data_IF_225913953657
#
_entry.id   IF_225913953657
#
_cell.length_a   1.000
_cell.length_b   1.000
_cell.length_c   1.000
_cell.angle_alpha   90.00
_cell.angle_beta   90.00
_cell.angle_gamma   90.00
#
_symmetry.space_group_name_H-M   'P 1'
#
loop_
_entity.id
_entity.type
_entity.pdbx_description
1 polymer ?
#
# COMPACT_ATOMS: atom_id res chain seq x y z
N UNK A 1 -5.77 -1.85 15.40
CA UNK A 1 -5.32 -0.77 14.32
C UNK A 1 -4.98 -1.39 13.06
N UNK A 2 -5.18 -1.41 11.77
CA UNK A 2 -4.16 -2.68 10.48
C UNK A 2 -2.82 -2.32 10.33
N UNK A 3 -2.45 -0.90 10.88
CA UNK A 3 -1.20 -1.17 10.61
C UNK A 3 -0.32 -1.97 11.29
N UNK A 4 -0.60 -1.29 12.92
CA UNK A 4 0.05 -2.37 13.79
C UNK A 4 0.17 -3.83 13.61
N UNK A 5 -1.19 -3.90 13.05
CA UNK A 5 -0.81 -5.53 13.29
C UNK A 5 -0.29 -6.61 11.65
N UNK A 6 -0.05 -5.36 11.22
CA UNK A 6 1.21 -5.95 9.45
C UNK A 6 2.45 -6.68 9.68
N UNK A 7 2.14 -7.89 9.50
CA UNK A 7 3.41 -8.53 8.80
C UNK A 7 5.05 -7.49 8.86
N UNK A 8 5.11 -6.27 8.36
CA UNK A 8 5.85 -5.77 7.54
C UNK A 8 6.23 -4.56 9.06
N UNK A 9 5.05 -4.56 9.47
CA UNK A 9 5.40 -3.61 10.82
C UNK A 9 6.29 -4.87 12.08
N UNK A 10 5.55 -6.05 11.89
CA UNK A 10 6.21 -6.85 13.19
C UNK A 10 7.38 -6.82 13.14
N UNK A 11 7.72 -7.76 11.68
CA UNK A 11 8.60 -7.94 10.88
C UNK A 11 9.96 -6.86 11.30
N UNK A 12 9.51 -5.87 11.27
CA UNK A 12 10.34 -4.46 11.77
C UNK A 12 11.15 -4.09 12.64
N UNK A 13 12.50 -3.61 12.77
CA UNK A 13 13.16 -2.88 13.99
C UNK A 13 13.09 -1.49 13.79
N UNK A 14 13.56 -1.19 12.22
CA UNK A 14 13.63 0.45 11.85
C UNK A 14 12.95 0.74 11.26
N UNK A 15 12.14 1.63 11.39
CA UNK A 15 10.54 2.64 10.71
C UNK A 15 11.24 3.35 10.37
N UNK A 16 10.92 4.16 8.95
CA UNK A 16 10.95 5.68 8.93
C UNK A 16 9.19 5.99 8.30
N UNK A 17 8.92 6.62 9.00
CA UNK A 17 7.71 7.04 8.81
C UNK A 17 7.56 8.79 8.88
N UNK A 18 6.75 9.40 7.70
CA UNK A 18 6.18 11.01 7.85
C UNK A 18 6.15 11.89 9.11
N UNK A 19 6.08 12.97 9.04
CA UNK A 19 5.19 13.41 9.90
C UNK A 19 4.09 14.68 9.26
N UNK A 20 2.88 13.86 9.85
CA UNK A 20 1.69 14.44 8.63
C UNK A 20 1.72 15.82 8.26
N UNK A 21 1.31 16.48 7.13
CA UNK A 21 0.79 17.40 6.75
C UNK A 21 -1.26 17.51 7.04
N UNK A 22 -1.85 18.99 7.11
CA UNK A 22 -3.30 18.80 7.04
C UNK A 22 -3.85 17.79 5.92
N UNK A 23 -3.52 17.30 5.02
CA UNK A 23 -3.89 16.77 3.77
C UNK A 23 -3.52 15.13 3.63
N UNK A 24 -2.45 14.47 4.77
CA UNK A 24 -1.89 13.79 4.86
C UNK A 24 -2.82 12.72 6.47
N UNK A 25 -2.52 11.46 6.64
CA UNK A 25 -2.87 11.17 7.34
C UNK A 25 -1.90 11.13 8.60
N UNK A 26 -2.63 11.44 9.84
CA UNK A 26 -2.36 11.85 11.14
C UNK A 26 -1.26 10.81 11.71
N UNK A 27 0.00 10.39 11.53
CA UNK A 27 0.81 9.76 11.87
C UNK A 27 1.47 10.26 13.23
N UNK A 28 1.46 10.93 14.18
CA UNK A 28 1.83 11.07 15.39
C UNK A 28 1.53 10.47 16.41
N UNK A 29 0.25 9.58 17.17
CA UNK A 29 -0.19 8.71 17.19
C UNK A 29 0.94 7.62 17.05
N UNK A 30 1.20 7.20 15.61
CA UNK A 30 1.93 6.14 15.59
C UNK A 30 2.59 6.15 15.87
N UNK A 31 3.77 7.04 15.48
CA UNK A 31 4.92 7.55 15.88
C UNK A 31 5.36 7.23 17.66
N UNK A 32 4.05 7.64 18.32
CA UNK A 32 4.36 7.44 19.10
C UNK A 32 4.58 5.73 20.02
N UNK A 33 3.46 5.30 19.31
CA UNK A 33 3.26 3.53 19.72
C UNK A 33 4.21 2.83 18.72
N UNK A 34 5.26 3.24 17.86
CA UNK A 34 6.76 2.70 17.21
C UNK A 34 7.35 3.14 18.10
N UNK A 35 7.81 4.48 18.83
CA UNK A 35 8.85 4.76 19.81
C UNK A 35 8.67 3.57 21.05
N UNK A 36 7.66 3.70 21.57
CA UNK A 36 7.44 2.71 22.67
C UNK A 36 6.77 1.55 22.99
N UNK A 37 7.27 1.08 21.40
CA UNK A 37 7.55 -0.86 21.05
C UNK A 37 9.16 -1.09 21.15
N UNK A 38 10.20 0.17 21.34
CA UNK A 38 11.21 0.02 21.27
C UNK A 38 12.30 -0.11 19.91
N UNK A 39 11.30 0.23 18.53
CA UNK A 39 11.71 -0.09 17.48
C UNK A 39 12.81 1.51 16.88
N UNK A 40 13.30 1.71 16.70
CA UNK A 40 14.08 2.83 15.97
C UNK A 40 12.98 3.57 14.71
N UNK A 41 12.81 4.87 15.26
CA UNK A 41 12.12 5.39 14.47
C UNK A 41 13.06 6.74 13.53
N UNK A 42 12.45 6.67 11.88
CA UNK A 42 13.37 7.86 11.08
C UNK A 42 12.06 8.96 11.17
N UNK A 43 12.79 9.83 10.51
CA UNK A 43 11.68 11.11 10.78
C UNK A 43 12.02 11.68 9.25
N UNK A 44 11.66 12.07 8.17
CA UNK A 44 12.04 12.69 6.76
C UNK A 44 12.75 14.39 7.34
N UNK A 45 13.96 14.28 7.00
CA UNK A 45 14.21 16.08 6.77
C UNK A 45 14.48 16.23 5.38
N UNK A 46 14.59 17.67 5.16
CA UNK A 46 14.68 18.30 3.80
C UNK A 46 15.78 18.95 3.83
N UNK A 47 16.87 18.99 3.01
CA UNK A 47 18.01 19.92 3.36
C UNK A 47 17.61 21.60 2.76
N UNK A 48 17.40 22.42 3.27
CA UNK A 48 17.28 23.54 2.74
C UNK A 48 17.95 23.85 1.12
N UNK A 49 17.12 24.70 -0.01
CA UNK A 49 17.52 24.79 -1.24
C UNK A 49 18.38 23.87 -1.63
N UNK A 50 18.64 22.91 -1.51
CA UNK A 50 18.85 21.25 -2.08
C UNK A 50 17.91 20.41 -2.64
N UNK A 51 18.22 19.22 -3.60
CA UNK A 51 17.23 18.22 -4.07
C UNK A 51 17.51 17.06 -3.39
N UNK A 52 18.09 16.84 -1.74
CA UNK A 52 18.55 15.92 -1.05
C UNK A 52 17.77 15.84 0.47
N UNK A 53 16.92 14.67 0.40
CA UNK A 53 16.22 14.39 1.80
C UNK A 53 16.82 13.27 2.73
N UNK A 54 17.09 13.22 4.11
CA UNK A 54 17.67 12.44 4.86
C UNK A 54 16.71 11.62 5.73
N UNK A 55 16.40 10.23 6.27
CA UNK A 55 15.69 9.76 7.36
C UNK A 55 16.31 9.82 8.31
N UNK A 56 16.31 11.15 9.26
CA UNK A 56 16.71 11.23 10.53
C UNK A 56 16.39 10.54 12.10
N UNK A 57 16.87 9.93 12.79
CA UNK A 57 16.52 8.51 13.43
C UNK A 57 15.86 10.18 14.73
N UNK A 58 15.10 9.78 15.62
CA UNK A 58 13.94 10.29 16.15
C UNK A 58 14.29 9.21 17.46
N UNK A 59 15.12 10.22 18.91
CA UNK A 59 15.45 9.67 20.22
C UNK A 59 14.43 9.51 21.24
N UNK A 60 13.99 10.52 21.32
CA UNK A 60 12.58 10.61 21.94
C UNK A 60 11.26 11.15 21.59
N UNK A 61 10.32 10.72 22.32
CA UNK A 61 9.06 11.17 21.92
C UNK A 61 8.54 12.42 21.85
N UNK A 62 9.25 13.47 22.92
CA UNK A 62 9.45 14.67 23.01
C UNK A 62 9.82 15.44 21.88
N UNK A 63 10.94 14.87 20.95
CA UNK A 63 11.40 15.52 20.02
C UNK A 63 10.86 15.74 18.82
N UNK A 64 9.72 15.16 18.65
CA UNK A 64 8.37 16.11 17.91
C UNK A 64 8.42 17.64 18.46
N UNK A 65 7.69 17.85 19.78
CA UNK A 65 7.04 19.01 20.43
C UNK A 65 8.27 19.88 20.64
N UNK A 66 9.72 19.28 20.95
CA UNK A 66 10.68 20.20 21.36
C UNK A 66 11.86 21.00 20.24
N UNK A 67 12.09 19.52 18.99
CA UNK A 67 13.02 19.60 18.05
C UNK A 67 12.28 20.35 16.75
N UNK A 68 10.60 20.10 16.20
CA UNK A 68 10.74 20.57 15.04
C UNK A 68 10.14 21.81 14.62
N UNK A 69 10.41 22.21 13.44
CA UNK A 69 9.70 23.13 12.99
C UNK A 69 8.94 23.24 11.34
N UNK A 70 8.39 23.60 11.01
CA UNK A 70 8.07 23.61 9.13
C UNK A 70 8.47 24.46 8.80
N UNK A 71 9.10 23.28 7.72
CA UNK A 71 10.36 24.25 6.77
C UNK A 71 9.21 25.11 5.66
N UNK A 72 9.95 25.77 5.03
CA UNK A 72 9.16 26.67 3.19
C UNK A 72 8.28 26.13 2.79
N UNK A 73 7.92 24.59 2.82
CA UNK A 73 7.11 23.57 2.25
C UNK A 73 5.85 23.48 3.36
N UNK A 74 5.75 23.62 4.30
CA UNK A 74 5.15 23.22 5.25
C UNK A 74 5.42 22.23 5.84
N UNK A 75 6.05 21.16 5.94
CA UNK A 75 6.57 19.90 6.13
C UNK A 75 7.21 20.15 7.55
N UNK A 76 7.01 19.77 8.59
CA UNK A 76 7.40 19.52 10.16
C UNK A 76 8.83 19.05 9.75
N UNK A 77 9.75 19.20 10.35
CA UNK A 77 11.11 18.72 10.67
C UNK A 77 12.13 18.94 11.68
N UNK A 78 13.07 17.83 11.83
CA UNK A 78 13.80 18.43 12.85
C UNK A 78 14.61 19.93 12.64
N UNK A 79 14.61 20.51 13.81
CA UNK A 79 15.72 21.53 13.44
C UNK A 79 16.89 21.46 13.63
N UNK A 80 17.47 20.71 14.34
CA UNK A 80 19.01 19.98 15.25
C UNK A 80 19.56 18.41 14.49
N UNK A 81 19.35 18.54 12.55
CA UNK A 81 20.00 17.33 12.14
C UNK A 81 20.81 17.14 12.49
N UNK A 82 22.25 17.88 12.77
CA UNK A 82 23.49 17.29 13.08
C UNK A 82 23.45 17.16 14.70
N UNK A 83 22.84 16.89 15.53
CA UNK A 83 22.52 16.31 16.73
C UNK A 83 21.81 14.65 16.19
N UNK A 84 21.24 13.88 15.02
CA UNK A 84 20.99 13.11 14.50
C UNK A 84 21.12 12.08 13.88
N UNK A 85 21.36 10.66 14.20
CA UNK A 85 21.78 9.40 13.48
C UNK A 85 20.82 9.83 12.12
N UNK A 86 21.42 9.57 11.12
CA UNK A 86 20.72 9.17 9.48
C UNK A 86 21.11 7.76 9.63
N UNK A 87 19.58 7.34 8.88
CA UNK A 87 19.38 5.78 8.74
C UNK A 87 20.13 5.35 7.64
N UNK A 88 20.75 5.53 6.50
CA UNK A 88 21.54 5.14 5.58
C UNK A 88 22.79 5.07 6.41
N UNK A 89 23.46 5.91 7.24
CA UNK A 89 24.69 6.12 7.75
C UNK A 89 24.95 4.73 9.21
N UNK A 90 23.44 4.41 9.45
CA UNK A 90 23.30 3.49 10.72
C UNK A 90 22.76 2.18 10.26
N UNK A 91 22.96 1.71 9.08
CA UNK A 91 22.59 0.09 8.79
C UNK A 91 20.92 0.34 8.02
N UNK A 92 20.60 1.21 7.96
CA UNK A 92 19.66 1.54 6.74
C UNK A 92 18.31 1.28 7.42
N UNK A 93 17.16 0.53 7.01
CA UNK A 93 16.03 0.81 7.28
C UNK A 93 15.31 -0.38 6.64
N UNK A 94 14.12 -1.32 8.03
CA UNK A 94 13.43 -2.65 7.34
C UNK A 94 12.00 -1.87 6.72
N UNK A 95 11.51 -0.90 7.10
CA UNK A 95 10.28 -0.44 6.48
C UNK A 95 9.92 1.27 6.33
N UNK A 96 9.73 1.57 5.23
CA UNK A 96 9.23 2.78 4.96
C UNK A 96 7.95 3.18 4.64
N UNK A 97 7.14 3.79 5.49
CA UNK A 97 6.40 4.30 5.67
C UNK A 97 5.88 5.76 4.92
N UNK A 98 5.26 5.16 3.74
CA UNK A 98 5.40 6.75 2.08
C UNK A 98 3.96 7.42 2.75
N UNK A 99 3.87 8.88 2.76
CA UNK A 99 2.60 9.63 2.50
C UNK A 99 2.13 9.50 1.03
N UNK A 100 1.17 10.23 0.09
CA UNK A 100 1.10 10.45 -0.88
C UNK A 100 -0.28 10.73 -1.05
N UNK A 101 -0.45 11.53 -2.10
CA UNK A 101 -1.37 12.52 -2.91
C UNK A 101 -2.55 11.08 -2.83
N UNK A 102 -2.06 10.06 -3.65
CA UNK A 102 -3.24 8.74 -4.27
C UNK A 102 -2.24 7.97 -4.23
N UNK A 103 -2.73 6.46 -4.23
CA UNK A 103 -2.70 5.45 -4.28
C UNK A 103 -3.24 4.35 -5.21
N UNK A 104 -3.12 3.97 -5.85
CA UNK A 104 -3.72 3.00 -7.14
C UNK A 104 -3.58 2.04 -6.77
N UNK A 105 -4.51 0.73 -6.93
CA UNK A 105 -4.68 -0.65 -6.53
C UNK A 105 -3.40 -1.32 -6.83
N UNK A 106 -2.80 -1.00 -7.82
CA UNK A 106 -1.46 -1.76 -8.71
C UNK A 106 -0.12 -1.16 -7.97
N UNK A 107 -0.53 -0.73 -6.31
CA UNK A 107 0.22 0.22 -5.74
C UNK A 107 1.16 1.20 -6.28
N UNK A 108 1.13 1.91 -7.58
CA UNK A 108 1.63 3.26 -7.43
C UNK A 108 1.21 4.37 -6.56
N UNK A 109 2.23 4.90 -6.47
CA UNK A 109 1.88 6.27 -5.52
C UNK A 109 2.35 7.56 -6.11
N UNK A 110 1.57 8.65 -5.74
CA UNK A 110 1.30 10.08 -6.26
C UNK A 110 2.10 10.38 -5.24
N UNK A 111 3.23 11.15 -5.62
CA UNK A 111 3.62 12.10 -4.70
C UNK A 111 2.98 13.72 -4.68
N UNK A 112 3.79 14.56 -4.67
CA UNK A 112 3.37 16.10 -4.58
C UNK A 112 4.00 16.73 -5.41
N UNK A 113 4.27 15.78 -6.78
CA UNK A 113 4.85 16.72 -8.06
C UNK A 113 6.43 16.47 -7.79
N UNK A 114 6.83 17.23 -8.79
CA UNK A 114 8.74 17.21 -8.72
C UNK A 114 9.32 17.74 -7.52
N UNK A 115 8.70 17.80 -6.80
CA UNK A 115 9.69 18.14 -5.51
C UNK A 115 9.82 16.83 -4.44
N UNK A 116 9.39 16.24 -5.27
CA UNK A 116 8.75 14.59 -4.47
C UNK A 116 10.47 13.64 -4.26
N UNK A 117 11.36 13.79 -3.30
CA UNK A 117 12.15 13.59 -2.83
C UNK A 117 12.34 11.52 -2.76
N UNK A 118 11.62 11.00 -2.25
CA UNK A 118 11.36 9.84 -1.91
C UNK A 118 11.96 8.88 -3.11
N UNK A 119 11.83 9.35 -3.73
CA UNK A 119 12.31 8.24 -5.38
C UNK A 119 13.69 8.17 -5.31
N UNK A 120 14.36 9.03 -5.23
CA UNK A 120 15.69 9.22 -5.14
C UNK A 120 16.25 8.79 -4.08
N UNK A 121 15.85 9.01 -2.61
CA UNK A 121 16.22 8.37 -1.86
C UNK A 121 15.76 6.73 -1.36
N UNK A 122 15.18 6.50 -1.96
CA UNK A 122 14.35 5.31 -1.91
C UNK A 122 15.70 3.94 -2.73
N UNK A 123 15.68 4.50 -4.23
CA UNK A 123 16.82 4.12 -4.99
C UNK A 123 18.11 3.90 -4.40
N UNK A 124 18.46 4.77 -3.80
CA UNK A 124 19.94 4.70 -2.62
C UNK A 124 19.32 3.48 -1.67
N UNK A 125 18.81 3.72 -0.84
CA UNK A 125 18.58 3.21 -0.09
C UNK A 125 18.38 1.48 -0.16
N UNK A 126 18.24 1.11 -1.59
CA UNK A 126 17.78 -0.22 -2.25
C UNK A 126 19.48 -0.81 -2.48
N UNK A 127 19.99 -0.14 -2.59
CA UNK A 127 21.63 -0.25 -2.52
C UNK A 127 22.48 -0.92 -1.29
N UNK A 128 21.74 -0.26 -0.54
CA UNK A 128 22.04 -0.29 0.86
C UNK A 128 21.18 -1.90 2.10
N UNK A 129 19.78 -1.29 1.98
CA UNK A 129 19.18 -2.38 2.62
C UNK A 129 18.00 -3.13 1.39
N UNK A 130 18.41 -4.31 0.87
CA UNK A 130 17.78 -4.90 -0.48
C UNK A 130 16.58 -5.01 -0.05
N UNK A 131 16.38 -5.61 1.37
CA UNK A 131 15.15 -6.35 1.88
C UNK A 131 13.76 -5.20 2.18
N UNK A 132 14.25 -3.76 2.48
CA UNK A 132 13.24 -2.91 3.07
C UNK A 132 11.93 -3.16 2.62
N UNK A 133 10.82 -3.37 2.93
CA UNK A 133 9.58 -2.47 2.76
C UNK A 133 9.15 -1.57 2.79
N UNK A 134 7.70 -1.04 1.94
CA UNK A 134 7.21 0.10 1.35
C UNK A 134 6.05 -0.13 1.51
N UNK A 135 5.53 0.75 2.37
CA UNK A 135 3.85 1.38 3.24
C UNK A 135 3.28 2.69 2.62
N UNK A 136 2.07 2.50 1.71
CA UNK A 136 1.75 3.64 1.45
C UNK A 136 0.60 3.84 2.99
N UNK A 137 0.69 4.85 2.74
CA UNK A 137 0.04 4.98 4.67
C UNK A 137 -1.23 6.11 3.42
N UNK A 138 -2.68 5.71 3.67
CA UNK A 138 -3.76 6.27 2.90
C UNK A 138 -5.25 7.02 3.53
N UNK A 139 -5.68 7.86 3.16
CA UNK A 139 -7.06 7.97 3.49
C UNK A 139 -8.37 7.03 2.18
N UNK A 140 -9.22 6.81 2.80
CA UNK A 140 -10.04 6.16 1.80
C UNK A 140 -9.98 6.75 0.03
N UNK A 141 -10.40 8.13 0.70
CA UNK A 141 -10.49 8.80 -1.05
C UNK A 141 -8.74 8.52 -1.74
N UNK A 142 -8.34 8.43 -1.31
CA UNK A 142 -6.82 8.76 -1.38
C UNK A 142 -6.38 7.44 -2.31
N UNK A 143 -7.11 6.39 -2.11
CA UNK A 143 -7.08 5.16 -2.48
C UNK A 143 -7.68 5.02 -4.05
N UNK A 144 -7.18 5.24 -5.16
CA UNK A 144 -7.99 4.82 -6.75
C UNK A 144 -7.21 3.72 -7.20
N UNK A 145 -8.28 3.83 -8.72
CA UNK A 145 -8.04 2.48 -9.36
C UNK A 145 -6.75 2.46 -9.61
N UNK A 146 -6.70 3.52 -10.99
CA UNK A 146 -5.62 3.58 -11.31
C UNK A 146 -5.61 4.55 -12.02
N UNK A 147 -3.76 5.39 -12.09
CA UNK A 147 -3.61 6.67 -12.41
C UNK A 147 -1.81 6.47 -13.56
N UNK A 148 -2.16 7.28 -14.46
CA UNK A 148 -0.71 7.42 -15.32
C UNK A 148 0.67 7.38 -14.36
N UNK A 149 2.04 6.21 -14.73
CA UNK A 149 2.90 6.60 -14.35
C UNK A 149 3.64 7.71 -14.54
N UNK A 150 4.12 8.22 -14.00
CA UNK A 150 4.79 9.77 -14.15
C UNK A 150 6.41 9.39 -13.66
N UNK A 151 7.49 9.93 -14.70
CA UNK A 151 8.80 9.96 -13.64
C UNK A 151 9.08 10.12 -12.71
N UNK A 152 9.35 9.13 -12.42
CA UNK A 152 10.00 9.49 -10.83
C UNK A 152 8.60 8.45 -9.58
N UNK A 153 7.37 8.43 -10.37
CA UNK A 153 6.60 7.45 -9.59
C UNK A 153 7.11 5.93 -8.70
N UNK A 154 7.13 5.87 -7.42
CA UNK A 154 7.43 4.56 -6.73
C UNK A 154 6.08 3.60 -6.68
N UNK A 155 6.65 2.86 -6.91
CA UNK A 155 4.89 1.46 -6.69
C UNK A 155 5.44 0.79 -5.19
N UNK A 156 4.13 0.88 -4.32
CA UNK A 156 4.80 0.28 -3.13
C UNK A 156 4.53 -0.99 -2.67
N UNK A 157 5.06 -1.94 -2.10
CA UNK A 157 4.49 -3.02 -1.59
C UNK A 157 3.00 -3.24 -1.23
N UNK A 158 3.05 -2.62 -0.18
CA UNK A 158 1.35 -2.55 0.44
C UNK A 158 0.58 -1.01 0.56
N UNK A 159 -0.78 -1.47 0.25
CA UNK A 159 -1.23 0.22 0.76
C UNK A 159 -2.02 0.01 2.17
N UNK A 160 -2.13 0.69 3.35
CA UNK A 160 -2.89 0.66 4.37
C UNK A 160 -3.63 1.25 4.74
N UNK A 161 -5.02 1.68 4.73
CA UNK A 161 -5.48 2.77 5.46
C UNK A 161 -6.76 2.58 6.51
N UNK A 162 -7.91 3.36 7.34
CA UNK A 162 -7.99 2.25 8.64
C UNK A 162 -9.22 1.22 9.04
N UNK A 163 -9.60 0.72 7.54
CA UNK A 163 -10.32 -0.53 7.71
C UNK A 163 -9.99 -1.38 6.37
N UNK A 164 -9.06 -1.39 5.78
CA UNK A 164 -8.24 -2.07 4.61
C UNK A 164 -6.79 -2.16 4.70
N UNK A 165 -6.40 -3.18 3.88
CA UNK A 165 -4.91 -3.34 3.80
C UNK A 165 -5.20 -3.63 2.11
N UNK A 166 -4.34 -2.69 1.20
CA UNK A 166 -4.24 -3.82 -0.31
C UNK A 166 -2.60 -4.43 -0.44
N UNK A 167 -2.40 -5.86 -0.74
CA UNK A 167 -1.64 -5.90 -1.61
C UNK A 167 -1.88 -5.99 -2.93
N UNK A 168 -0.85 -4.97 -3.65
CA UNK A 168 -0.84 -4.45 -5.06
C UNK A 168 -0.54 -6.07 -5.73
N UNK A 169 0.50 -7.18 -5.58
CA UNK A 169 1.25 -8.22 -5.63
C UNK A 169 -0.38 -8.98 -6.08
N UNK A 170 -0.55 -9.52 -4.95
CA UNK A 170 -1.74 -10.30 -4.79
C UNK A 170 -3.20 -9.44 -5.60
N UNK A 171 -3.31 -8.58 -5.63
CA UNK A 171 -4.49 -8.10 -7.09
C UNK A 171 -4.25 -8.13 -8.02
N UNK A 172 -2.86 -8.16 -8.27
CA UNK A 172 -2.39 -8.52 -9.83
C UNK A 172 -2.43 -9.92 -10.14
N UNK A 173 -2.58 -10.81 -8.95
CA UNK A 173 -2.82 -12.30 -8.96
C UNK A 173 -4.09 -12.64 -9.66
N UNK A 174 -4.71 -11.90 -8.82
CA UNK A 174 -6.07 -12.00 -9.14
C UNK A 174 -7.12 -11.82 -10.09
N UNK A 175 -6.17 -10.76 -11.11
CA UNK A 175 -5.92 -10.25 -12.18
C UNK A 175 -6.04 -10.86 -13.15
N UNK A 176 -4.73 -11.54 -13.49
CA UNK A 176 -3.97 -12.35 -14.16
C UNK A 176 -4.11 -13.59 -14.23
N UNK A 177 -4.87 -14.02 -12.82
CA UNK A 177 -5.34 -15.40 -12.78
C UNK A 177 -6.50 -15.48 -11.91
N UNK A 178 -8.15 -15.10 -11.93
CA UNK A 178 -8.38 -15.04 -11.49
C UNK A 178 -9.78 -15.82 -10.88
N UNK A 179 -8.96 -17.39 -11.32
CA UNK A 179 -9.92 -18.76 -10.77
C UNK A 179 -9.00 -19.15 -10.59
N UNK A 180 -7.53 -19.21 -9.92
CA UNK A 180 -6.42 -19.72 -9.56
C UNK A 180 -6.22 -21.15 -10.07
N UNK A 181 -6.02 -20.96 -11.16
CA UNK A 181 -5.96 -22.14 -12.37
C UNK A 181 -4.45 -22.21 -12.39
N UNK A 182 -3.52 -21.48 -12.15
CA UNK A 182 -2.04 -21.00 -12.14
C UNK A 182 -1.48 -20.82 -13.50
N UNK A 183 -2.73 -21.16 -14.52
CA UNK A 183 -2.48 -21.56 -16.27
C UNK A 183 -1.08 -20.24 -16.10
N UNK A 184 -1.21 -18.84 -15.65
CA UNK A 184 -0.46 -17.41 -16.13
C UNK A 184 0.65 -17.10 -15.27
N UNK A 185 0.61 -18.37 -13.99
CA UNK A 185 1.70 -18.21 -12.76
C UNK A 185 3.23 -17.88 -13.42
N UNK A 186 3.40 -19.04 -14.44
CA UNK A 186 4.65 -19.06 -14.81
C UNK A 186 5.40 -17.66 -15.53
N UNK A 187 4.21 -16.88 -16.16
CA UNK A 187 4.63 -15.71 -16.41
C UNK A 187 4.35 -14.82 -15.60
N UNK A 188 3.52 -14.39 -14.54
CA UNK A 188 3.79 -13.81 -13.20
C UNK A 188 5.02 -13.96 -12.91
N UNK A 189 5.98 -14.82 -12.72
CA UNK A 189 7.39 -15.26 -11.98
C UNK A 189 8.32 -14.78 -13.24
N UNK A 190 8.14 -14.48 -14.44
CA UNK A 190 8.75 -13.88 -15.69
C UNK A 190 8.85 -12.42 -15.27
N UNK A 191 7.38 -12.01 -14.27
CA UNK A 191 7.14 -10.41 -13.95
C UNK A 191 7.43 -9.95 -12.67
N UNK A 192 7.98 -11.24 -11.28
CA UNK A 192 8.19 -11.04 -10.30
C UNK A 192 9.77 -10.68 -10.50
N UNK A 193 9.69 -8.92 -10.09
CA UNK A 193 11.37 -8.77 -10.20
C UNK A 193 12.90 -8.82 -9.03
N UNK A 194 13.30 -10.06 -9.79
CA UNK A 194 14.13 -10.63 -9.02
C UNK A 194 15.26 -9.57 -9.22
N UNK A 195 15.57 -8.46 -8.25
CA UNK A 195 16.43 -7.55 -8.65
C UNK A 195 16.19 -6.46 -9.97
N UNK A 196 15.81 -5.20 -9.52
CA UNK A 196 15.93 -4.33 -10.88
C UNK A 196 15.04 -4.02 -11.94
N UNK A 197 14.65 -3.26 -12.32
CA UNK A 197 13.88 -2.99 -13.80
C UNK A 197 12.45 -3.32 -13.90
N UNK A 198 11.19 -2.94 -13.43
CA UNK A 198 9.79 -3.20 -13.34
C UNK A 198 9.98 -3.18 -14.66
N UNK A 199 8.72 -4.30 -15.23
CA UNK A 199 8.77 -4.68 -16.76
C UNK A 199 7.46 -3.73 -16.77
N UNK A 200 7.32 -2.88 -17.97
CA UNK A 200 6.17 -2.07 -18.32
C UNK A 200 5.28 -2.71 -18.77
N UNK A 201 4.20 -3.00 -17.81
CA UNK A 201 3.16 -3.39 -18.32
C UNK A 201 2.30 -2.34 -19.16
N UNK A 202 2.04 -2.30 -20.46
CA UNK A 202 1.53 -1.95 -21.43
C UNK A 202 -0.12 -1.65 -20.89
N UNK A 203 -0.36 -0.29 -20.52
CA UNK A 203 -1.90 0.31 -20.26
C UNK A 203 -2.69 -0.97 -20.45
N UNK A 204 -2.92 -0.82 -22.11
CA UNK A 204 -4.09 -1.74 -23.01
C UNK A 204 -4.17 -3.00 -22.37
N UNK A 205 -2.92 -4.04 -22.20
CA UNK A 205 -2.66 -4.99 -21.45
C UNK A 205 -3.79 -5.89 -20.26
N UNK A 206 -3.47 -4.22 -19.60
CA UNK A 206 -3.95 -4.05 -18.06
C UNK A 206 -5.55 -3.96 -18.23
N UNK A 207 -6.24 -3.07 -19.09
CA UNK A 207 -7.09 -2.60 -19.22
C UNK A 207 -8.02 -4.00 -20.09
N UNK A 208 -7.74 -4.48 -20.63
CA UNK A 208 -7.72 -6.03 -21.36
C UNK A 208 -8.22 -7.01 -20.26
N UNK A 209 -7.49 -7.21 -19.35
CA UNK A 209 -7.59 -8.19 -18.31
C UNK A 209 -8.17 -7.84 -17.43
N UNK A 210 -8.66 -6.30 -17.28
CA UNK A 210 -9.45 -5.71 -16.01
C UNK A 210 -11.55 -5.76 -16.65
N UNK A 211 -10.87 -5.66 -17.66
CA UNK A 211 -12.74 -6.09 -18.75
C UNK A 211 -13.34 -7.35 -18.71
N UNK A 212 -11.83 -8.48 -19.01
CA UNK A 212 -12.12 -10.09 -18.49
C UNK A 212 -12.54 -9.93 -17.12
N UNK A 213 -12.10 -9.19 -16.29
CA UNK A 213 -12.13 -10.01 -14.84
C UNK A 213 -13.81 -9.48 -14.74
N UNK A 214 -13.94 -8.00 -15.22
CA UNK A 214 -15.49 -7.12 -14.82
C UNK A 214 -16.54 -8.38 -15.85
N UNK A 215 -16.15 -9.40 -16.50
CA UNK A 215 -17.11 -9.99 -17.44
C UNK A 215 -17.20 -11.46 -16.72
N UNK A 216 -15.69 -11.70 -16.09
CA UNK A 216 -15.87 -12.87 -15.47
C UNK A 216 -16.56 -13.11 -13.88
N UNK A 217 -16.67 -11.85 -13.77
CA UNK A 217 -17.73 -11.94 -12.26
C UNK A 217 -18.78 -11.25 -12.42
N UNK A 218 -19.29 -10.88 -13.47
CA UNK A 218 -20.74 -10.67 -13.61
C UNK A 218 -21.30 -11.84 -14.27
N UNK A 219 -20.28 -12.67 -15.23
CA UNK A 219 -21.03 -14.00 -15.14
C UNK A 219 -21.26 -14.58 -13.48
N UNK A 220 -20.28 -14.92 -12.95
CA UNK A 220 -20.08 -15.18 -11.19
C UNK A 220 -21.55 -14.59 -10.77
N UNK A 221 -21.73 -13.97 -11.06
CA UNK A 221 -22.91 -13.21 -9.80
C UNK A 221 -24.03 -14.15 -10.56
N UNK A 222 -24.00 -13.79 -11.69
CA UNK A 222 -25.59 -14.16 -13.28
C UNK A 222 -25.67 -15.61 -12.18
N UNK A 223 -24.55 -16.43 -12.95
CA UNK A 223 -24.89 -18.32 -12.11
C UNK A 223 -25.26 -18.33 -11.00
N UNK A 224 -24.97 -17.68 -9.94
CA UNK A 224 -25.33 -17.82 -8.33
C UNK A 224 -26.39 -17.31 -8.28
N UNK A 225 -27.09 -16.20 -9.06
CA UNK A 225 -28.95 -16.13 -9.11
C UNK A 225 -28.98 -16.99 -9.84
N UNK A 226 -29.19 -17.16 -10.95
CA UNK A 226 -29.81 -18.79 -11.63
C UNK A 226 -30.00 -19.83 -10.91
N UNK A 227 -28.51 -20.23 -10.11
CA UNK A 227 -29.00 -21.66 -9.34
C UNK A 227 -29.77 -20.76 -7.88
N UNK A 228 -29.98 -20.02 -7.67
CA UNK A 228 -30.54 -19.98 -6.52
C UNK A 228 -32.41 -19.46 -6.51
N UNK A 229 -32.34 -18.98 -7.71
CA UNK A 229 -33.73 -19.16 -8.61
C UNK A 229 -34.03 -20.94 -9.11
N UNK A 230 -33.16 -21.47 -9.64
CA UNK A 230 -33.58 -23.08 -9.58
C UNK A 230 -33.95 -23.65 -8.16
N UNK A 231 -32.92 -23.03 -7.15
CA UNK A 231 -33.22 -24.15 -6.18
C UNK A 231 -34.46 -23.49 -5.34
N UNK A 232 -35.12 -22.56 -5.39
CA UNK A 232 -36.13 -21.93 -5.26
C UNK A 232 -37.55 -22.62 -5.85
N UNK A 233 -37.11 -22.74 -7.06
CA UNK A 233 -37.96 -23.31 -7.92
C UNK A 233 -38.69 -24.87 -7.96
N UNK A 234 -37.46 -25.63 -7.21
CA UNK A 234 -37.70 -26.87 -7.29
C UNK A 234 -38.02 -27.17 -5.65
N UNK A 235 -37.96 -26.42 -4.69
CA UNK A 235 -38.47 -26.26 -3.07
C UNK A 235 -39.98 -25.87 -3.32
N UNK A 236 -40.32 -25.10 -4.23
CA UNK A 236 -41.82 -24.87 -4.73
C UNK A 236 -42.27 -25.81 -5.17
N UNK A 237 -42.35 -26.81 -5.63
CA UNK A 237 -42.31 -28.25 -6.92
C UNK A 237 -43.03 -29.02 -5.58
N UNK A 238 -41.54 -29.48 -5.05
CA UNK A 238 -41.89 -30.42 -3.87
C UNK A 238 -42.97 -30.29 -2.89
N UNK A 239 -43.21 -29.22 -2.64
CA UNK A 239 -44.74 -28.23 -2.04
C UNK A 239 -46.39 -28.73 -2.23
N UNK A 240 -45.96 -28.47 -3.62
CA UNK A 240 -47.25 -29.16 -4.16
C UNK A 240 -47.42 -30.84 -4.53
N UNK A 241 -46.58 -31.38 -4.00
CA UNK A 241 -47.05 -32.85 -4.53
C UNK A 241 -47.31 -33.56 -3.18
N UNK A 242 -47.79 -32.91 -2.16
CA UNK A 242 -48.07 -33.46 -0.50
C UNK A 242 -49.63 -32.74 -0.23
N UNK A 243 -50.32 -32.66 -0.99
CA UNK A 243 -51.88 -32.06 -0.85
C UNK A 243 -52.63 -33.72 -2.10
N UNK A 244 -53.03 -34.23 -1.35
CA UNK A 244 -53.97 -35.24 -2.19
C UNK A 244 -55.24 -35.40 -0.91
N UNK A 245 -56.20 -35.17 -0.87
CA UNK A 245 -57.00 -35.34 0.15
C UNK A 245 -57.38 -36.71 1.30
N UNK A 246 -57.97 -36.59 2.10
CA UNK A 246 -58.39 -37.83 2.81
C UNK A 246 -60.09 -37.82 2.73
N UNK A 247 -60.53 -38.66 1.72
CA UNK A 247 -62.02 -38.71 1.77
C UNK A 247 -62.45 -39.41 2.93
N UNK A 248 -63.55 -38.46 3.36
CA UNK A 248 -64.98 -39.18 4.17
C UNK A 248 -65.81 -40.24 3.36
#
# INVERSE_FOLDING_TARGET
MLFLNHPFYNESKRVAIFLNRPDEVKTRKLIRLILKSGRKVFLPWYEANSSSMKLLQMINIYDIKRYTKENKDGILQFTNPENRTEAMESGGLDLVVLPGMAFSLDGKRLGRGNNDLYPNYLNELKKMSPHYRTMGLAFKCQVVYDFPLYNNCIVVDHIVHSYKVYNPAAQIIDLIDPFGNHTHYNEYLKFKPRNSSIPRIKNATMKRLYKKYKKAKNKKATNKTKKNKKSKKKKSKNNTNNKKPKSG
#
